data_IF_254619931188
#
_entry.id   IF_254619931188
#
_cell.length_a   1.000
_cell.length_b   1.000
_cell.length_c   1.000
_cell.angle_alpha   90.00
_cell.angle_beta   90.00
_cell.angle_gamma   90.00
#
_symmetry.space_group_name_H-M   'P 1'
#
loop_
_entity.id
_entity.type
_entity.pdbx_description
1 polymer ?
#
# COMPACT_ATOMS: atom_id res chain seq x y z
N UNK A 1 -52.98 -47.55 32.09
CA UNK A 1 -52.13 -47.51 30.75
C UNK A 1 -51.32 -47.18 31.67
N UNK A 2 -50.10 -48.01 31.47
CA UNK A 2 -48.18 -47.99 31.84
C UNK A 2 -47.76 -47.26 30.92
N UNK A 3 -46.38 -46.83 31.40
CA UNK A 3 -45.51 -45.98 30.91
C UNK A 3 -44.40 -46.86 29.99
N UNK A 4 -43.90 -46.65 28.81
CA UNK A 4 -42.39 -46.44 28.46
C UNK A 4 -41.87 -45.39 27.61
N UNK A 5 -41.16 -44.65 28.37
CA UNK A 5 -40.37 -43.74 27.37
C UNK A 5 -39.62 -44.33 26.50
N UNK A 6 -38.66 -43.51 25.80
CA UNK A 6 -37.70 -43.68 24.69
C UNK A 6 -36.99 -42.65 24.46
N UNK A 7 -35.69 -42.78 24.68
CA UNK A 7 -34.96 -41.89 24.54
C UNK A 7 -34.74 -41.70 23.42
N UNK A 8 -34.53 -40.42 22.63
CA UNK A 8 -33.76 -40.03 21.34
C UNK A 8 -33.04 -39.11 21.67
N UNK A 9 -31.51 -39.83 21.16
CA UNK A 9 -30.16 -39.64 21.17
C UNK A 9 -29.73 -37.92 20.25
N UNK A 10 -29.97 -36.80 21.12
CA UNK A 10 -29.35 -35.37 20.35
C UNK A 10 -27.87 -35.85 20.07
N UNK A 11 -27.47 -35.98 18.90
CA UNK A 11 -26.48 -35.64 17.82
C UNK A 11 -26.18 -33.91 18.25
N UNK A 12 -25.59 -33.43 18.92
CA UNK A 12 -25.28 -31.89 18.56
C UNK A 12 -24.20 -31.74 17.75
N UNK A 13 -24.20 -31.82 16.53
CA UNK A 13 -22.98 -31.80 15.34
C UNK A 13 -22.84 -30.21 15.63
N UNK A 14 -21.56 -29.57 16.79
CA UNK A 14 -20.89 -28.36 17.10
C UNK A 14 -20.17 -28.18 16.09
N UNK A 15 -19.85 -27.68 14.64
CA UNK A 15 -19.48 -26.99 13.78
C UNK A 15 -18.20 -26.82 14.86
N UNK A 16 -16.77 -27.48 14.55
CA UNK A 16 -15.83 -26.61 14.96
C UNK A 16 -15.57 -25.61 13.91
N UNK A 17 -15.95 -24.08 14.40
CA UNK A 17 -14.93 -22.97 13.28
C UNK A 17 -13.55 -23.47 13.10
N UNK A 18 -13.01 -24.42 12.22
CA UNK A 18 -11.60 -23.83 11.90
C UNK A 18 -11.58 -22.70 11.56
N UNK A 19 -10.87 -21.67 12.38
CA UNK A 19 -10.09 -20.55 11.81
C UNK A 19 -8.91 -21.39 11.49
N UNK A 20 -8.53 -21.15 9.75
CA UNK A 20 -7.62 -20.95 8.94
C UNK A 20 -6.63 -19.68 9.88
N UNK A 21 -5.51 -20.36 10.52
CA UNK A 21 -4.84 -19.33 11.09
C UNK A 21 -4.10 -19.37 9.63
N UNK A 22 -4.03 -18.03 9.30
CA UNK A 22 -3.81 -17.17 8.48
C UNK A 22 -2.55 -17.03 8.45
N UNK A 23 -1.40 -17.81 7.98
CA UNK A 23 -0.02 -17.21 8.48
C UNK A 23 0.18 -17.56 6.59
N UNK A 24 -0.14 -16.07 6.10
CA UNK A 24 -0.02 -15.04 5.42
C UNK A 24 1.59 -15.65 4.77
N UNK A 25 1.86 -16.05 3.76
CA UNK A 25 3.15 -16.46 3.36
C UNK A 25 3.45 -15.04 3.12
N UNK A 26 5.16 -15.05 3.41
CA UNK A 26 5.53 -13.26 3.95
C UNK A 26 5.00 -12.85 2.65
N UNK A 27 4.59 -11.63 2.52
CA UNK A 27 4.39 -10.68 1.25
C UNK A 27 5.39 -10.48 0.47
N UNK A 28 6.00 -10.55 -0.74
CA UNK A 28 6.52 -10.77 -1.02
C UNK A 28 6.51 -8.80 -1.57
N UNK A 29 7.72 -8.31 -1.35
CA UNK A 29 7.41 -6.85 -1.37
C UNK A 29 7.16 -5.80 -2.36
N UNK A 30 6.04 -5.37 -2.81
CA UNK A 30 5.71 -5.26 -4.28
C UNK A 30 6.79 -4.16 -4.47
N UNK A 31 7.16 -4.36 -6.34
CA UNK A 31 8.47 -3.92 -6.81
C UNK A 31 7.35 -2.82 -8.18
N UNK A 32 6.56 -2.85 -8.25
CA UNK A 32 6.05 -1.87 -9.84
C UNK A 32 4.67 -1.84 -8.81
N UNK A 33 4.11 -0.28 -9.01
CA UNK A 33 2.96 0.37 -8.79
C UNK A 33 2.02 -0.35 -8.81
N UNK A 34 1.70 -1.41 -10.37
CA UNK A 34 0.69 -2.53 -10.50
C UNK A 34 0.51 -3.33 -9.42
N UNK A 35 1.77 -3.60 -8.74
CA UNK A 35 1.45 -4.51 -7.47
C UNK A 35 1.10 -4.09 -5.90
N UNK A 36 1.81 -2.80 -6.02
CA UNK A 36 1.17 -2.06 -4.80
C UNK A 36 0.01 -1.91 -4.99
N UNK A 37 -0.95 -1.63 -6.02
CA UNK A 37 -2.29 -1.38 -6.30
C UNK A 37 -3.07 -2.76 -5.73
N UNK A 38 -2.44 -3.86 -7.01
CA UNK A 38 -3.09 -5.19 -6.70
C UNK A 38 -3.45 -5.83 -5.35
N UNK A 39 -2.38 -5.37 -4.27
CA UNK A 39 -2.23 -5.75 -2.87
C UNK A 39 -2.70 -4.60 -2.06
N UNK A 40 -3.43 -3.58 -2.40
CA UNK A 40 -3.61 -2.45 -1.85
C UNK A 40 -4.32 -3.00 0.05
N UNK A 41 -5.23 -4.32 -0.38
CA UNK A 41 -5.85 -4.34 0.92
C UNK A 41 -4.84 -4.76 2.16
N UNK A 42 -4.26 -5.82 1.69
CA UNK A 42 -3.29 -6.19 2.56
C UNK A 42 -1.84 -5.25 2.98
N UNK A 43 -1.93 -4.01 2.32
CA UNK A 43 -0.96 -3.14 3.15
C UNK A 43 -0.96 -2.68 4.50
N UNK A 44 -0.19 -1.90 4.75
CA UNK A 44 0.02 -1.01 6.60
C UNK A 44 -1.61 0.34 5.66
N UNK A 45 -1.56 1.11 6.69
CA UNK A 45 -2.47 2.30 6.40
C UNK A 45 -1.40 3.11 5.87
N UNK A 46 -0.29 3.03 6.40
CA UNK A 46 0.70 4.48 5.79
C UNK A 46 0.77 4.17 4.18
N UNK A 47 0.82 2.52 4.25
CA UNK A 47 1.61 2.85 2.43
C UNK A 47 0.20 2.61 1.56
N UNK A 48 -1.12 2.46 1.87
CA UNK A 48 -2.16 2.81 1.26
C UNK A 48 -2.30 3.84 1.14
N UNK A 49 -2.27 5.04 1.80
CA UNK A 49 -2.39 6.16 1.56
C UNK A 49 -1.73 6.60 0.38
N UNK A 50 -0.12 6.41 0.42
CA UNK A 50 0.20 6.60 -0.95
C UNK A 50 -0.20 6.12 -2.06
N UNK A 51 -0.57 4.61 -2.04
CA UNK A 51 -1.37 4.05 -3.47
C UNK A 51 -2.76 4.92 -3.95
N UNK A 52 -3.45 5.28 -2.55
CA UNK A 52 -4.93 5.62 -3.09
C UNK A 52 -4.44 7.34 -3.29
N UNK A 53 -3.20 8.36 -3.09
CA UNK A 53 -3.00 9.17 -3.76
C UNK A 53 -2.97 9.40 -5.27
N UNK A 54 -1.66 8.37 -5.62
CA UNK A 54 -1.47 7.92 -6.87
C UNK A 54 -2.49 7.34 -7.96
N UNK A 55 -3.30 6.67 -7.04
CA UNK A 55 -4.66 6.56 -7.90
C UNK A 55 -5.51 7.52 -8.40
N UNK A 56 -5.67 8.70 -7.63
CA UNK A 56 -6.81 10.01 -7.63
C UNK A 56 -5.40 10.67 -8.70
N UNK A 57 -3.91 10.91 -8.91
CA UNK A 57 -3.09 11.30 -9.72
C UNK A 57 -3.18 10.45 -10.94
N UNK A 58 -3.39 9.69 -11.17
CA UNK A 58 -3.53 8.21 -12.04
C UNK A 58 -5.43 8.59 -12.82
N UNK A 59 -5.95 9.42 -12.00
CA UNK A 59 -7.55 9.09 -12.52
C UNK A 59 -7.88 7.86 -13.01
N UNK A 60 -7.93 6.93 -12.45
CA UNK A 60 -8.56 5.40 -12.49
C UNK A 60 -7.92 4.49 -11.05
N UNK A 61 -9.02 3.65 -11.25
CA UNK A 61 -8.99 2.54 -10.10
C UNK A 61 -8.48 1.16 -10.73
N UNK A 62 -7.84 1.23 -12.20
CA UNK A 62 -7.55 0.01 -12.79
C UNK A 62 -5.59 0.22 -12.52
N UNK A 63 -5.13 -0.59 -11.50
CA UNK A 63 -4.09 -0.69 -11.25
C UNK A 63 -3.49 -0.53 -12.18
N UNK A 64 -2.92 -1.53 -13.72
CA UNK A 64 -2.49 -1.56 -15.16
C UNK A 64 -2.37 0.19 -15.62
N UNK A 65 -3.52 0.40 -15.83
CA UNK A 65 -3.54 1.49 -16.47
C UNK A 65 -3.11 2.99 -15.59
N UNK A 66 -3.23 2.53 -14.13
CA UNK A 66 -2.49 3.76 -13.02
C UNK A 66 -1.29 3.63 -13.25
N UNK A 67 -0.20 2.52 -13.37
CA UNK A 67 1.25 2.10 -13.42
C UNK A 67 1.49 2.96 -14.61
N UNK A 68 0.76 2.07 -15.94
CA UNK A 68 1.33 2.99 -17.46
C UNK A 68 0.97 4.67 -17.01
N UNK A 69 -0.10 5.12 -16.46
CA UNK A 69 0.39 6.74 -16.79
C UNK A 69 1.71 7.00 -15.14
N UNK A 70 1.26 6.61 -14.57
CA UNK A 70 2.35 7.43 -13.51
C UNK A 70 3.69 6.69 -13.90
N UNK A 71 4.65 5.78 -14.02
CA UNK A 71 5.66 5.92 -14.76
C UNK A 71 6.17 5.75 -15.93
N UNK A 72 5.14 6.96 -16.91
CA UNK A 72 5.90 7.83 -17.45
C UNK A 72 4.98 9.42 -17.48
N UNK A 73 5.35 10.28 -16.08
CA UNK A 73 4.94 11.17 -15.45
C UNK A 73 6.40 11.52 -15.33
N UNK A 74 6.88 12.67 -15.55
CA UNK A 74 7.72 13.77 -15.76
C UNK A 74 7.74 14.39 -14.02
N UNK A 75 6.57 14.56 -13.44
CA UNK A 75 6.16 15.81 -13.10
C UNK A 75 5.13 14.92 -11.84
N UNK A 76 5.13 15.07 -10.44
CA UNK A 76 4.23 14.84 -9.98
C UNK A 76 4.04 15.71 -8.39
N UNK A 77 3.17 15.98 -8.34
CA UNK A 77 2.75 16.75 -7.09
C UNK A 77 1.75 16.23 -6.11
N UNK A 78 2.57 15.61 -4.83
CA UNK A 78 1.97 14.78 -4.04
C UNK A 78 1.65 15.69 -2.55
N UNK A 79 1.83 17.27 -2.40
CA UNK A 79 1.80 17.66 -1.49
C UNK A 79 0.95 17.71 -0.12
N UNK A 80 0.91 17.97 0.54
CA UNK A 80 -0.13 18.27 1.57
C UNK A 80 -1.53 16.54 1.84
N UNK A 81 -0.69 15.77 1.26
CA UNK A 81 -1.32 14.46 1.16
C UNK A 81 -1.53 13.04 2.46
N UNK A 82 -0.70 14.09 3.50
CA UNK A 82 -0.55 13.12 4.85
C UNK A 82 0.68 11.90 5.04
N UNK A 83 1.17 11.60 3.34
CA UNK A 83 2.00 11.09 3.07
C UNK A 83 2.81 10.33 4.12
N UNK A 84 3.17 9.05 4.66
CA UNK A 84 4.38 8.35 5.68
C UNK A 84 5.09 7.49 5.03
N UNK A 85 4.74 6.49 4.10
CA UNK A 85 5.36 5.50 3.38
C UNK A 85 5.06 5.76 1.81
N UNK A 86 6.57 6.44 1.31
CA UNK A 86 6.81 6.46 -0.03
C UNK A 86 7.39 5.48 -0.93
N UNK A 87 7.30 4.34 -0.25
CA UNK A 87 7.58 2.87 -0.96
C UNK A 87 6.98 2.82 -2.55
N UNK A 88 5.70 3.42 -2.62
CA UNK A 88 4.90 3.01 -4.05
C UNK A 88 5.79 4.18 -4.68
N UNK A 89 6.48 5.29 -4.64
CA UNK A 89 7.08 6.22 -5.30
C UNK A 89 8.24 5.23 -6.03
N UNK A 90 8.97 4.30 -5.51
CA UNK A 90 10.40 3.97 -5.93
C UNK A 90 10.62 3.47 -7.21
N UNK A 91 9.78 3.33 -8.26
CA UNK A 91 9.86 2.71 -9.91
C UNK A 91 9.25 3.97 -11.12
N UNK A 92 9.07 4.92 -10.12
CA UNK A 92 8.57 6.23 -10.94
C UNK A 92 10.27 7.04 -11.66
N UNK A 93 10.95 6.29 -12.30
CA UNK A 93 12.04 6.69 -12.67
C UNK A 93 12.22 8.15 -13.20
N UNK A 94 10.85 7.93 -13.92
CA UNK A 94 11.17 9.52 -15.54
C UNK A 94 10.90 10.68 -14.65
N UNK A 95 10.54 10.40 -13.44
CA UNK A 95 10.18 11.67 -12.69
C UNK A 95 11.19 12.68 -12.83
N UNK A 96 11.63 14.00 -12.82
CA UNK A 96 12.29 14.86 -13.18
C UNK A 96 11.88 16.24 -12.22
N UNK A 97 10.86 16.37 -11.88
CA UNK A 97 10.23 17.16 -10.90
C UNK A 97 9.34 16.32 -9.63
N UNK A 98 9.20 16.25 -8.19
CA UNK A 98 8.45 15.75 -7.19
C UNK A 98 8.39 16.58 -6.06
N UNK A 99 7.42 16.91 -5.74
CA UNK A 99 6.75 17.66 -4.47
C UNK A 99 6.25 16.73 -3.84
N UNK A 100 6.81 16.73 -2.40
CA UNK A 100 6.19 16.36 -1.42
C UNK A 100 6.27 17.14 -0.18
N UNK A 101 5.98 18.16 -0.32
CA UNK A 101 5.94 19.17 0.53
C UNK A 101 4.91 19.13 1.57
N UNK A 102 4.73 19.44 2.62
CA UNK A 102 3.77 18.96 3.90
C UNK A 102 3.70 17.49 4.05
N UNK A 103 4.18 16.48 4.14
CA UNK A 103 3.69 15.74 4.60
C UNK A 103 4.30 15.02 5.37
N UNK A 104 4.41 13.32 6.15
CA UNK A 104 4.76 12.45 7.29
C UNK A 104 5.87 12.08 7.21
N UNK A 105 6.36 12.42 6.11
CA UNK A 105 7.63 11.29 5.77
C UNK A 105 8.85 11.07 6.48
N UNK A 106 9.58 10.03 6.93
CA UNK A 106 10.89 10.57 7.72
C UNK A 106 11.94 9.48 7.11
N UNK A 107 11.38 8.50 6.02
CA UNK A 107 12.60 7.72 5.30
C UNK A 107 12.28 7.85 3.68
N UNK A 108 13.43 8.66 3.55
CA UNK A 108 13.78 8.85 2.00
C UNK A 108 14.36 8.07 1.20
N UNK A 109 14.78 6.83 1.83
CA UNK A 109 15.36 5.93 1.13
C UNK A 109 14.81 5.22 -0.41
N UNK A 110 13.51 5.08 -0.31
CA UNK A 110 13.08 4.93 -1.55
C UNK A 110 13.02 5.80 -2.43
N UNK A 111 13.65 6.92 -2.63
CA UNK A 111 14.00 8.18 -3.58
C UNK A 111 15.25 7.87 -4.34
N UNK A 112 16.28 7.03 -3.84
CA UNK A 112 17.33 6.86 -4.45
C UNK A 112 17.63 6.17 -5.68
N UNK A 113 16.47 5.85 -6.12
CA UNK A 113 15.85 5.08 -7.52
C UNK A 113 15.87 6.36 -8.88
N UNK A 114 15.17 7.39 -8.12
CA UNK A 114 14.71 8.14 -8.94
C UNK A 114 15.69 9.21 -9.29
N UNK A 115 16.53 8.82 -10.09
CA UNK A 115 17.96 9.69 -10.01
C UNK A 115 18.00 10.51 -11.60
N UNK A 116 16.81 10.63 -11.77
CA UNK A 116 16.65 11.77 -12.93
C UNK A 116 15.49 12.82 -12.33
N UNK A 117 15.43 12.86 -10.77
CA UNK A 117 15.05 14.37 -10.71
C UNK A 117 16.16 15.39 -10.37
N UNK A 118 15.87 16.52 -10.71
CA UNK A 118 16.35 17.86 -10.77
C UNK A 118 15.41 18.68 -10.19
N UNK A 119 14.60 18.26 -9.27
CA UNK A 119 13.71 19.09 -8.27
C UNK A 119 12.90 18.44 -7.46
N UNK A 120 13.17 18.31 -6.50
CA UNK A 120 12.76 17.56 -5.46
C UNK A 120 12.70 18.51 -4.15
N UNK A 121 10.84 18.63 -3.49
CA UNK A 121 10.61 19.70 -2.54
C UNK A 121 10.05 18.68 -1.22
N UNK A 122 10.89 18.74 -0.14
CA UNK A 122 10.94 17.89 0.70
C UNK A 122 10.21 18.94 2.19
N UNK A 123 10.42 19.58 1.99
CA UNK A 123 9.73 21.05 3.46
C UNK A 123 8.41 20.10 3.95
N UNK A 124 8.46 20.77 5.47
CA UNK A 124 7.30 19.78 5.75
C UNK A 124 7.55 18.58 6.40
N UNK A 125 8.57 17.92 6.40
CA UNK A 125 8.70 16.34 6.64
C UNK A 125 9.19 15.90 7.75
N UNK A 126 9.39 15.00 8.34
CA UNK A 126 10.51 14.61 9.71
C UNK A 126 11.57 13.70 9.00
N UNK A 127 12.28 14.32 8.22
CA UNK A 127 13.31 13.62 7.83
C UNK A 127 14.55 14.38 8.60
N UNK A 128 15.03 13.27 8.96
CA UNK A 128 16.56 13.29 9.31
C UNK A 128 17.67 12.73 8.99
N UNK A 129 17.59 12.03 8.39
CA UNK A 129 19.07 11.54 7.18
C UNK A 129 18.84 11.48 6.06
N UNK A 130 19.37 12.39 5.12
CA UNK A 130 19.73 12.74 3.68
C UNK A 130 20.03 12.01 2.97
N UNK A 131 21.41 11.23 3.65
CA UNK A 131 22.18 10.37 2.65
C UNK A 131 21.89 9.45 1.70
N UNK A 132 20.34 8.95 1.77
CA UNK A 132 19.47 8.54 0.47
C UNK A 132 19.59 9.07 -0.56
N UNK A 133 19.87 10.49 -0.80
CA UNK A 133 19.78 11.33 -2.05
C UNK A 133 21.33 11.81 -2.42
#
# INVERSE_FOLDING_TARGET
MKLRLVATTIFTLTLGFYTPKVTAAPIKTPKTFTEWCQQKASLPQETKGTVEALLKVAKTQNCSQANETLTNLTSLDLRENQISDIKPLSNLTNLTSLDLWENQISDIKPLSNLTNLTSLSLAGNQISDIKPL
#
